data_IF_752611509547
#
_entry.id   IF_752611509547
#
_cell.length_a   1.000
_cell.length_b   1.000
_cell.length_c   1.000
_cell.angle_alpha   90.00
_cell.angle_beta   90.00
_cell.angle_gamma   90.00
#
_symmetry.space_group_name_H-M   'P 1'
#
loop_
_entity.id
_entity.type
_entity.pdbx_description
1 polymer ?
#
# COMPACT_ATOMS: atom_id res chain seq x y z
N UNK A 1 -1.17 -52.09 -30.49
CA UNK A 1 -1.54 -50.99 -30.96
C UNK A 1 -1.57 -50.59 -29.69
N UNK A 2 -0.71 -49.71 -29.06
CA UNK A 2 0.08 -50.10 -28.30
C UNK A 2 -0.44 -48.99 -26.71
N UNK A 3 -0.04 -49.82 -25.93
CA UNK A 3 -0.20 -48.56 -24.31
C UNK A 3 0.35 -47.61 -24.71
N UNK A 4 1.46 -47.59 -25.29
CA UNK A 4 2.76 -46.79 -25.18
C UNK A 4 2.07 -45.05 -25.20
N UNK A 5 1.55 -44.88 -26.52
CA UNK A 5 0.70 -44.20 -27.32
C UNK A 5 -0.24 -43.62 -26.61
N UNK A 6 -0.92 -44.26 -25.63
CA UNK A 6 -2.00 -43.26 -24.82
C UNK A 6 -1.24 -43.08 -23.55
N UNK A 7 -0.31 -43.44 -23.35
CA UNK A 7 0.63 -42.92 -22.25
C UNK A 7 1.26 -41.73 -22.88
N UNK A 8 1.68 -41.73 -23.55
CA UNK A 8 2.65 -40.60 -24.19
C UNK A 8 1.61 -39.47 -24.62
N UNK A 9 0.61 -39.68 -25.04
CA UNK A 9 -0.15 -38.81 -25.81
C UNK A 9 -0.89 -38.22 -24.28
N UNK A 10 -1.31 -38.94 -23.46
CA UNK A 10 -1.74 -38.58 -21.78
C UNK A 10 -0.65 -37.19 -21.40
N UNK A 11 0.54 -37.58 -21.38
CA UNK A 11 1.65 -37.09 -20.96
C UNK A 11 1.95 -35.65 -21.55
N UNK A 12 1.85 -35.46 -23.06
CA UNK A 12 2.20 -34.83 -23.39
C UNK A 12 0.68 -33.42 -23.85
N UNK A 13 -0.60 -33.94 -23.73
CA UNK A 13 -1.63 -33.50 -23.29
C UNK A 13 -1.62 -32.90 -21.40
N UNK A 14 -0.83 -33.39 -20.51
CA UNK A 14 -0.63 -33.00 -19.31
C UNK A 14 -0.19 -32.05 -19.33
N UNK A 15 1.35 -31.88 -20.18
CA UNK A 15 2.18 -30.93 -20.37
C UNK A 15 1.64 -29.66 -20.84
N UNK A 16 1.20 -29.76 -21.91
CA UNK A 16 0.21 -28.81 -22.66
C UNK A 16 -0.60 -27.83 -21.76
N UNK A 17 -1.73 -28.75 -20.81
CA UNK A 17 -2.62 -27.81 -20.12
C UNK A 17 -1.60 -27.39 -18.82
N UNK A 18 -0.38 -27.85 -18.40
CA UNK A 18 0.49 -26.81 -17.42
C UNK A 18 1.02 -26.06 -18.31
N UNK A 19 1.54 -25.76 -19.11
CA UNK A 19 1.92 -24.69 -20.35
C UNK A 19 0.64 -23.32 -20.27
N UNK A 20 -0.42 -23.41 -20.72
CA UNK A 20 -1.65 -22.88 -20.77
C UNK A 20 -1.58 -22.34 -19.35
N UNK A 21 -2.14 -23.09 -18.50
CA UNK A 21 -1.93 -22.91 -17.10
C UNK A 21 -0.79 -21.37 -16.65
N UNK A 22 0.08 -22.09 -16.41
CA UNK A 22 1.73 -21.05 -16.44
C UNK A 22 1.50 -19.61 -17.43
N UNK A 23 1.11 -19.75 -18.68
CA UNK A 23 1.08 -18.79 -19.33
C UNK A 23 -0.14 -18.13 -19.04
N UNK A 24 -1.24 -18.64 -18.51
CA UNK A 24 -2.16 -17.82 -18.06
C UNK A 24 -2.10 -17.15 -16.49
N UNK A 25 -0.96 -17.68 -15.60
CA UNK A 25 -0.67 -17.24 -14.61
C UNK A 25 -0.33 -16.00 -14.29
N UNK A 26 0.12 -14.82 -15.84
CA UNK A 26 0.48 -14.02 -16.34
C UNK A 26 -0.86 -13.28 -16.33
N UNK A 27 -1.85 -13.45 -15.67
CA UNK A 27 -3.25 -12.42 -15.24
C UNK A 27 -2.33 -11.84 -14.15
N UNK A 28 -1.62 -10.81 -14.11
CA UNK A 28 -1.08 -10.07 -13.46
C UNK A 28 -2.08 -9.16 -12.59
N UNK A 29 -2.73 -9.54 -11.41
CA UNK A 29 -4.30 -9.18 -11.08
C UNK A 29 -3.11 -7.34 -10.22
N UNK A 30 -4.05 -6.76 -10.71
CA UNK A 30 -3.06 -5.47 -10.42
C UNK A 30 -3.36 -5.37 -8.88
N UNK A 31 -2.27 -5.01 -8.23
CA UNK A 31 -2.26 -4.96 -6.55
C UNK A 31 -3.35 -3.83 -6.12
N UNK A 32 -4.28 -4.15 -5.84
CA UNK A 32 -5.40 -3.56 -5.50
C UNK A 32 -5.49 -2.33 -4.37
N UNK A 33 -4.50 -2.24 -3.80
CA UNK A 33 -3.79 -1.05 -2.88
C UNK A 33 -2.89 -0.47 -3.34
N UNK A 34 -2.24 -0.45 -4.73
CA UNK A 34 -1.73 0.26 -5.23
C UNK A 34 -1.94 2.09 -5.44
N UNK A 35 -2.88 2.36 -5.57
CA UNK A 35 -3.91 3.93 -5.41
C UNK A 35 -3.72 3.82 -4.05
N UNK A 36 -3.82 3.35 -3.13
CA UNK A 36 -3.78 4.02 -1.92
C UNK A 36 -2.25 4.36 -1.31
N UNK A 37 -1.18 3.43 -1.81
CA UNK A 37 0.18 3.14 -1.52
C UNK A 37 0.04 4.66 -1.93
N UNK A 38 0.48 5.01 -3.53
CA UNK A 38 0.78 6.27 -4.23
C UNK A 38 0.05 7.53 -3.37
N UNK A 39 -1.22 7.26 -3.16
CA UNK A 39 -1.67 8.86 -2.22
C UNK A 39 -1.23 8.37 -1.01
N UNK A 40 -0.50 7.99 -0.07
CA UNK A 40 -0.22 8.08 1.03
C UNK A 40 1.41 8.47 0.77
N UNK A 41 2.08 7.81 -0.39
CA UNK A 41 3.47 8.73 -0.95
C UNK A 41 3.14 9.60 -1.20
N UNK A 42 2.59 10.33 -1.74
CA UNK A 42 2.31 11.41 -2.13
C UNK A 42 2.63 12.72 -1.00
N UNK A 43 1.24 12.29 -0.44
CA UNK A 43 0.80 13.31 0.90
C UNK A 43 2.05 13.43 1.60
N UNK A 44 2.84 12.32 1.90
CA UNK A 44 3.97 11.99 2.73
C UNK A 44 5.75 13.03 1.91
N UNK A 45 5.43 12.91 0.61
CA UNK A 45 6.20 13.62 -0.31
C UNK A 45 5.95 15.47 0.27
N UNK A 46 5.06 15.25 -0.11
CA UNK A 46 4.31 16.97 0.07
C UNK A 46 4.77 17.62 1.56
N UNK A 47 4.14 16.92 2.55
CA UNK A 47 4.53 16.93 3.93
C UNK A 47 5.99 16.81 3.87
N UNK A 48 6.86 16.63 3.52
CA UNK A 48 8.86 16.57 3.87
C UNK A 48 9.24 17.96 2.76
N UNK A 49 8.48 18.38 1.48
CA UNK A 49 8.64 19.95 1.13
C UNK A 49 8.42 20.68 1.45
N UNK A 50 6.85 20.70 2.50
CA UNK A 50 6.22 21.52 3.22
C UNK A 50 5.54 22.20 2.15
N UNK A 51 4.66 21.99 0.86
CA UNK A 51 3.56 21.93 0.11
C UNK A 51 2.38 21.65 0.42
N UNK A 52 1.65 22.40 1.06
CA UNK A 52 0.34 22.94 1.83
C UNK A 52 -0.59 22.62 0.63
N UNK A 53 -0.58 23.22 -0.47
CA UNK A 53 -1.31 22.75 -1.56
C UNK A 53 -1.19 21.55 -1.89
N UNK A 54 -0.68 20.91 -1.95
CA UNK A 54 -0.62 19.39 -2.44
C UNK A 54 -0.58 18.43 -1.10
N UNK A 55 -0.59 19.06 0.15
CA UNK A 55 -1.68 18.53 1.30
C UNK A 55 -2.75 18.58 1.32
N UNK A 56 -3.29 19.35 1.24
CA UNK A 56 -4.85 20.13 0.90
C UNK A 56 -5.11 18.99 -0.28
N UNK A 57 -4.63 18.69 -1.11
CA UNK A 57 -5.45 18.02 -2.56
C UNK A 57 -5.39 16.69 -2.18
N UNK A 58 -4.43 16.46 -1.37
CA UNK A 58 -4.42 14.99 -1.18
C UNK A 58 -5.30 14.60 0.13
N UNK A 59 -5.91 15.48 0.97
CA UNK A 59 -6.61 15.41 1.72
C UNK A 59 -7.86 15.21 1.69
N UNK A 60 -8.46 14.14 2.78
CA UNK A 60 -10.40 14.55 2.75
C UNK A 60 -10.69 15.60 3.45
N UNK A 61 -10.04 16.39 4.56
CA UNK A 61 -10.73 17.46 5.47
C UNK A 61 -9.59 18.74 5.13
N UNK A 62 -11.01 19.56 5.55
CA UNK A 62 -9.90 20.65 5.47
C UNK A 62 -9.03 21.45 5.69
N UNK A 63 -8.60 20.64 7.00
CA UNK A 63 -7.19 20.77 7.46
C UNK A 63 -6.28 19.27 7.33
N UNK A 64 -5.61 19.41 6.63
CA UNK A 64 -4.94 18.08 6.31
C UNK A 64 -4.52 17.93 7.44
N UNK A 65 -4.26 16.62 8.05
CA UNK A 65 -4.01 15.89 8.74
C UNK A 65 -2.04 15.75 9.32
N UNK A 66 -1.97 16.74 10.55
CA UNK A 66 -1.15 17.37 10.56
C UNK A 66 0.46 16.50 11.13
N UNK A 67 -0.27 15.35 11.33
CA UNK A 67 0.72 14.24 12.11
C UNK A 67 1.90 14.17 11.09
N UNK A 68 2.01 14.51 9.21
CA UNK A 68 3.11 14.16 8.68
C UNK A 68 3.96 15.47 8.76
N UNK A 69 3.36 16.50 8.99
CA UNK A 69 4.02 17.71 8.96
C UNK A 69 5.28 17.80 10.95
N UNK A 70 4.47 16.54 11.60
CA UNK A 70 4.94 16.69 13.01
C UNK A 70 6.07 15.35 12.93
N UNK A 71 5.56 14.44 12.57
CA UNK A 71 6.70 13.15 12.03
C UNK A 71 8.13 13.96 10.95
N UNK A 72 8.09 14.65 10.03
CA UNK A 72 8.92 15.00 9.10
C UNK A 72 9.79 16.10 10.06
N UNK A 73 9.46 16.55 11.35
CA UNK A 73 9.71 18.10 12.18
C UNK A 73 10.58 17.02 12.70
N UNK A 74 10.06 15.81 13.89
CA UNK A 74 10.75 14.83 14.58
C UNK A 74 11.86 13.93 14.05
N UNK A 75 11.70 13.35 12.71
CA UNK A 75 12.02 12.25 12.06
C UNK A 75 12.05 12.07 10.77
N UNK A 76 12.69 13.36 9.93
CA UNK A 76 12.74 13.74 8.87
C UNK A 76 13.24 12.49 7.98
N UNK A 77 14.35 11.93 8.26
CA UNK A 77 14.73 10.95 7.58
C UNK A 77 14.24 9.64 7.70
N UNK A 78 13.40 9.30 8.53
CA UNK A 78 12.30 8.10 8.40
C UNK A 78 11.43 7.98 8.01
N UNK A 79 10.55 9.29 7.32
CA UNK A 79 9.93 9.61 6.82
C UNK A 79 10.40 9.59 5.15
N UNK A 80 11.52 9.98 4.84
CA UNK A 80 12.27 9.66 3.81
C UNK A 80 12.27 8.28 3.47
N UNK A 81 12.78 7.37 4.23
CA UNK A 81 12.47 5.58 3.65
C UNK A 81 11.22 5.51 3.90
N UNK A 82 10.05 6.21 4.36
CA UNK A 82 8.79 5.44 4.39
C UNK A 82 8.35 5.87 2.45
N UNK A 83 8.39 7.51 2.02
CA UNK A 83 8.69 7.79 0.58
C UNK A 83 9.16 6.73 -0.09
N UNK A 84 10.26 6.36 0.23
CA UNK A 84 11.08 5.77 -1.15
C UNK A 84 10.42 4.31 -0.94
N UNK A 85 10.13 3.77 0.27
CA UNK A 85 10.05 2.49 0.50
C UNK A 85 8.85 1.71 0.37
N UNK A 86 7.18 2.40 0.37
CA UNK A 86 6.21 2.13 1.06
C UNK A 86 5.85 1.35 -0.16
N UNK A 87 4.75 -0.17 0.55
CA UNK A 87 4.54 -0.70 -0.42
C UNK A 87 3.39 -1.27 0.34
N UNK A 88 2.08 -1.85 0.04
CA UNK A 88 0.97 -2.23 0.16
C UNK A 88 0.84 -3.48 1.37
N UNK A 89 -0.26 -3.52 2.57
CA UNK A 89 0.25 -4.71 3.22
C UNK A 89 -1.24 -5.03 3.00
N UNK A 90 -1.85 -5.01 3.71
CA UNK A 90 -3.58 -5.40 3.87
C UNK A 90 -4.12 -4.08 3.99
N UNK A 91 -5.60 -4.55 3.60
CA UNK A 91 -6.46 -3.09 3.82
C UNK A 91 -7.59 -4.09 3.75
N UNK A 92 -8.62 -2.68 4.55
CA UNK A 92 -9.85 -3.49 4.92
C UNK A 92 -11.15 -2.13 4.47
N UNK A 93 -12.03 -2.61 3.36
CA UNK A 93 -12.83 -1.55 3.23
C UNK A 93 -13.83 -0.94 3.98
N UNK A 94 -14.48 -0.15 4.07
CA UNK A 94 -16.23 -0.08 4.91
C UNK A 94 -16.94 0.95 4.69
N UNK A 95 -17.61 0.82 3.43
CA UNK A 95 -18.65 2.18 2.78
C UNK A 95 -17.50 2.32 1.63
N UNK A 96 -17.78 3.95 2.06
CA UNK A 96 -16.47 4.51 1.36
C UNK A 96 -15.19 5.18 1.93
N UNK A 97 -14.73 4.31 3.08
CA UNK A 97 -13.19 4.76 4.07
C UNK A 97 -12.45 3.41 3.41
N UNK A 98 -11.48 3.58 3.25
CA UNK A 98 -10.54 2.05 2.99
C UNK A 98 -9.26 2.41 3.99
N UNK A 99 -9.77 1.42 5.22
CA UNK A 99 -7.79 1.53 5.89
C UNK A 99 -6.63 0.80 5.07
N UNK A 100 -5.78 0.78 4.98
CA UNK A 100 -4.38 0.90 5.00
C UNK A 100 -3.74 0.29 5.47
N UNK A 101 -2.96 -1.02 5.63
CA UNK A 101 -1.70 -0.89 6.53
C UNK A 101 -0.55 -1.05 5.39
N UNK A 102 0.50 -0.21 5.86
CA UNK A 102 1.61 -0.19 4.71
C UNK A 102 3.42 -0.09 5.78
N UNK A 103 3.85 -1.23 4.65
CA UNK A 103 5.12 -0.92 4.91
C UNK A 103 6.04 -0.76 4.28
N UNK A 104 7.40 -0.15 4.95
CA UNK A 104 8.57 -0.44 4.26
C UNK A 104 9.90 -1.08 5.00
N UNK A 105 10.70 -1.25 4.25
CA UNK A 105 11.80 -1.70 4.57
C UNK A 105 13.10 -1.32 5.11
N UNK A 106 14.21 -1.02 6.17
CA UNK A 106 15.18 -0.67 6.77
C UNK A 106 14.82 0.66 7.11
N UNK A 107 13.58 1.30 7.57
CA UNK A 107 12.95 2.57 8.13
C UNK A 107 14.57 3.26 9.08
N UNK A 108 14.99 4.10 9.12
CA UNK A 108 15.79 4.20 10.20
C UNK A 108 14.68 4.71 11.08
N UNK A 109 15.20 4.39 12.43
CA UNK A 109 14.76 5.19 13.55
C UNK A 109 13.17 4.62 14.14
N UNK A 110 12.97 3.41 13.14
CA UNK A 110 11.80 2.32 13.28
C UNK A 110 12.16 1.09 13.44
N UNK A 111 12.28 0.51 14.33
CA UNK A 111 12.46 -1.33 14.80
C UNK A 111 11.53 -2.44 13.88
N UNK A 112 11.32 -3.42 14.14
CA UNK A 112 10.59 -4.17 13.31
C UNK A 112 8.60 -4.25 12.97
N UNK A 113 8.69 -3.01 13.15
CA UNK A 113 7.44 -2.43 12.94
C UNK A 113 7.37 -1.11 11.88
N UNK A 114 7.85 -1.38 10.97
CA UNK A 114 8.50 0.06 10.18
C UNK A 114 7.06 -0.19 9.23
N UNK A 115 6.15 0.76 9.64
CA UNK A 115 4.47 0.02 9.23
C UNK A 115 4.00 1.51 9.55
N UNK A 116 3.22 2.13 8.63
CA UNK A 116 1.92 3.13 8.41
C UNK A 116 0.85 2.57 8.50
N UNK A 117 -0.10 3.34 8.67
CA UNK A 117 -1.85 3.12 8.84
C UNK A 117 -2.13 4.32 8.27
N UNK A 118 -2.76 4.16 7.09
CA UNK A 118 -3.55 4.89 7.07
C UNK A 118 -5.24 5.15 6.53
N UNK A 119 -6.15 6.07 6.32
CA UNK A 119 -7.64 6.06 6.50
C UNK A 119 -7.54 6.46 5.36
N UNK A 120 -8.34 6.08 4.01
CA UNK A 120 -8.67 7.24 3.44
C UNK A 120 -10.03 7.16 2.80
N UNK A 121 -10.97 8.11 2.35
CA UNK A 121 -12.04 7.97 1.67
C UNK A 121 -11.53 7.95 0.05
N UNK A 122 -12.22 6.32 0.00
CA UNK A 122 -12.17 6.02 -1.68
C UNK A 122 -13.62 6.48 -2.38
N UNK A 123 -12.95 7.92 -2.70
CA UNK A 123 -14.27 8.50 -3.43
C UNK A 123 -13.69 8.90 -4.49
N UNK A 124 -14.09 8.32 -5.96
CA UNK A 124 -13.40 8.52 -7.61
C UNK A 124 -12.18 7.62 -7.67
N UNK A 125 -11.19 8.26 -8.81
CA UNK A 125 -10.25 8.15 -8.81
C UNK A 125 -9.01 8.32 -8.25
N UNK A 126 -9.30 9.24 -7.23
CA UNK A 126 -8.02 9.96 -6.61
C UNK A 126 -8.09 9.44 -5.20
N UNK A 127 -7.76 8.68 -4.43
CA UNK A 127 -8.46 8.34 -2.87
C UNK A 127 -7.60 9.62 -1.90
N UNK A 128 -8.59 10.16 -0.77
CA UNK A 128 -7.82 11.18 -0.10
C UNK A 128 -7.90 10.69 0.92
N UNK A 129 -6.48 11.54 1.91
CA UNK A 129 -6.25 10.88 3.05
C UNK A 129 -7.09 11.56 4.01
N UNK A 130 -8.05 10.90 5.06
CA UNK A 130 -8.30 11.24 6.43
C UNK A 130 -7.52 11.22 7.42
N UNK A 131 -6.78 10.24 7.47
CA UNK A 131 -5.89 10.12 8.83
C UNK A 131 -4.57 9.43 8.38
N UNK A 132 -4.07 9.40 9.01
CA UNK A 132 -2.56 8.43 8.60
C UNK A 132 -2.07 8.80 10.51
N UNK A 133 -1.23 7.45 10.81
CA UNK A 133 -0.22 7.05 11.73
C UNK A 133 1.15 5.77 11.62
N UNK A 134 1.98 6.57 12.72
CA UNK A 134 2.73 5.17 12.45
C UNK A 134 3.36 4.58 14.38
N UNK A 135 3.06 3.90 14.51
CA UNK A 135 4.02 3.45 15.87
C UNK A 135 5.11 3.60 16.27
N UNK A 136 5.46 3.92 15.42
CA UNK A 136 7.23 4.94 15.36
C UNK A 136 7.07 6.35 15.70
N UNK A 137 6.09 6.91 15.35
CA UNK A 137 5.76 8.70 15.64
C UNK A 137 4.62 8.84 16.62
N UNK A 138 4.02 8.31 16.98
CA UNK A 138 3.15 8.44 17.68
C UNK A 138 2.30 7.13 18.26
N UNK A 139 1.94 6.60 18.89
CA UNK A 139 1.16 5.51 19.67
C UNK A 139 0.23 5.27 19.88
N UNK A 140 -0.74 6.65 19.83
CA UNK A 140 -2.02 7.08 19.66
C UNK A 140 -2.99 6.39 18.76
N UNK A 141 -3.58 5.58 19.26
CA UNK A 141 -4.86 5.14 18.30
C UNK A 141 -5.67 6.51 17.61
N UNK A 142 -5.69 6.42 16.33
CA UNK A 142 -6.54 6.89 15.77
C UNK A 142 -7.88 6.23 15.20
N UNK A 143 -9.30 6.48 15.69
CA UNK A 143 -10.22 5.95 15.23
C UNK A 143 -10.50 5.51 14.00
N UNK A 144 -10.24 4.20 13.90
CA UNK A 144 -10.90 3.70 12.56
C UNK A 144 -9.84 2.81 12.03
N UNK A 145 -8.62 3.08 11.99
CA UNK A 145 -7.45 2.10 12.02
C UNK A 145 -7.26 0.21 12.42
N UNK A 146 -7.04 -0.34 11.38
CA UNK A 146 -6.75 -1.87 12.24
C UNK A 146 -5.39 -1.44 13.48
N UNK A 147 -5.00 -1.97 14.09
CA UNK A 147 -4.49 -2.24 15.07
C UNK A 147 -4.08 -3.47 15.62
#
# INVERSE_FOLDING_TARGET
MDRERIAAAGVVALFLAFAVIAASQRYTVPDPWKLYVTTVREYMAAGMRGDSTALARHSATAQPPAWVLDATRRQRAMVAGWVRGLRSGTGQRRGDTVAVLLWADNVMGCSHLSSVSALLLNHSSSPRLLAISSPCVDRRAVPGLPW
#
